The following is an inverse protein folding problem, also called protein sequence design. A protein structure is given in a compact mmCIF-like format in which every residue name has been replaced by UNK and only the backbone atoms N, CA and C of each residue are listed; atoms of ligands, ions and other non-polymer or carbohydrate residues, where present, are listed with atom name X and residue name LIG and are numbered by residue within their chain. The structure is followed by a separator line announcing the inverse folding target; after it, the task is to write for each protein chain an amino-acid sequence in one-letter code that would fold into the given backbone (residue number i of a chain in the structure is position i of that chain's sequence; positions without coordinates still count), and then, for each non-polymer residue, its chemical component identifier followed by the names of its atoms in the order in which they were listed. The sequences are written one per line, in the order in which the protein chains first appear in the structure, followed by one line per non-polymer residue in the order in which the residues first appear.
data_IF_799962142175
#
_entry.id   IF_799962142175
#
_cell.length_a   1.000
_cell.length_b   1.000
_cell.length_c   1.000
_cell.angle_alpha   90.00
_cell.angle_beta   90.00
_cell.angle_gamma   90.00
#
_symmetry.space_group_name_H-M   'P 1'
#
loop_
_entity.id
_entity.type
_entity.pdbx_description
1 polymer ?
#
# COMPACT_ATOMS: atom_id res chain seq x y z
N UNK A 1 -23.26 42.16 14.34
CA UNK A 1 -24.13 41.72 13.63
C UNK A 1 -23.11 39.98 12.87
N UNK A 2 -23.56 39.64 13.05
CA UNK A 2 -25.00 38.51 13.38
C UNK A 2 -24.41 36.92 13.63
N UNK A 3 -25.60 36.26 14.73
CA UNK A 3 -25.75 35.07 15.08
C UNK A 3 -25.18 33.58 14.51
N UNK A 4 -25.26 32.97 15.85
CA UNK A 4 -25.03 31.61 15.40
C UNK A 4 -26.14 30.91 15.65
N UNK A 5 -26.18 29.44 14.94
CA UNK A 5 -27.24 28.58 14.41
C UNK A 5 -27.44 27.82 15.59
N UNK A 6 -28.52 27.69 16.16
CA UNK A 6 -28.82 26.64 17.33
C UNK A 6 -29.32 25.26 16.26
N UNK A 7 -28.89 24.22 16.54
CA UNK A 7 -29.23 23.03 16.40
C UNK A 7 -30.24 22.20 17.39
N UNK A 8 -30.97 21.98 17.61
CA UNK A 8 -32.64 21.62 17.94
C UNK A 8 -32.67 19.70 17.60
N UNK A 9 -32.15 18.84 18.01
CA UNK A 9 -32.25 17.76 17.93
C UNK A 9 -33.52 17.53 18.74
N UNK A 10 -34.82 16.59 18.28
CA UNK A 10 -35.64 16.39 18.49
C UNK A 10 -35.61 14.90 18.23
N UNK A 11 -35.32 13.94 19.60
CA UNK A 11 -36.34 12.21 19.46
C UNK A 11 -37.30 12.17 19.71
N UNK A 12 -37.73 11.20 18.75
CA UNK A 12 -39.50 10.62 19.21
C UNK A 12 -39.25 10.08 20.58
N UNK A 13 -40.91 10.23 20.98
CA UNK A 13 -41.49 9.72 21.83
C UNK A 13 -42.72 8.21 21.40
N UNK A 14 -42.79 7.00 22.37
CA UNK A 14 -43.51 6.27 22.26
C UNK A 14 -44.42 6.24 23.01
N UNK A 15 -45.25 6.24 22.63
CA UNK A 15 -46.94 6.04 23.70
C UNK A 15 -47.46 4.86 22.25
N UNK A 16 -47.95 3.90 23.81
CA UNK A 16 -49.17 2.99 23.63
C UNK A 16 -50.27 3.18 24.25
N UNK A 17 -51.52 2.58 23.46
CA UNK A 17 -52.64 2.35 24.03
C UNK A 17 -53.66 2.30 22.78
N UNK A 18 -54.00 0.50 22.84
CA UNK A 18 -55.03 0.55 21.95
C UNK A 18 -55.92 -0.36 23.03
N UNK A 19 -57.64 0.81 22.85
CA UNK A 19 -58.56 -0.22 22.88
C UNK A 19 -59.99 0.54 22.59
N UNK A 20 -60.94 0.29 22.03
CA UNK A 20 -62.51 0.31 21.89
C UNK A 20 -63.00 0.11 20.45
N UNK A 21 -63.53 -1.35 20.20
CA UNK A 21 -64.96 -2.12 19.52
C UNK A 21 -66.16 -0.61 19.96
N UNK A 22 -67.14 -0.80 19.08
CA UNK A 22 -67.89 -1.08 18.19
C UNK A 22 -68.74 -0.15 17.73
N UNK A 23 -68.77 -0.66 15.56
CA UNK A 23 -69.97 -0.69 15.24
C UNK A 23 -70.13 -0.86 13.61
N UNK A 24 -71.06 -1.52 12.99
CA UNK A 24 -70.74 -1.64 11.91
C UNK A 24 -71.78 -0.88 11.05
N UNK A 25 -71.48 -0.09 9.82
CA UNK A 25 -72.65 -0.22 8.66
C UNK A 25 -71.28 0.41 7.67
N UNK A 26 -71.08 -0.28 6.54
CA UNK A 26 -70.69 0.92 5.31
C UNK A 26 -72.04 -0.07 4.41
N UNK A 27 -73.24 0.88 4.34
CA UNK A 27 -73.75 0.68 2.46
C UNK A 27 -74.19 2.21 1.95
N UNK A 28 -73.13 2.71 1.68
CA UNK A 28 -73.05 3.50 0.87
C UNK A 28 -71.90 3.08 -0.75
N UNK A 29 -72.78 3.04 -1.62
CA UNK A 29 -72.09 2.35 -3.03
C UNK A 29 -70.73 3.97 -3.42
N UNK A 30 -69.70 4.32 -3.29
CA UNK A 30 -68.19 4.43 -3.49
C UNK A 30 -68.47 4.06 -4.95
N UNK A 31 -69.41 4.83 -6.33
CA UNK A 31 -69.06 4.60 -7.36
C UNK A 31 -67.33 4.74 -7.19
N UNK A 32 -66.89 3.71 -8.14
CA UNK A 32 -65.74 4.45 -8.83
C UNK A 32 -65.47 5.08 -9.60
N UNK A 33 -65.81 6.13 -9.36
CA UNK A 33 -65.48 7.42 -10.33
C UNK A 33 -64.07 6.76 -11.46
N UNK A 34 -64.70 6.96 -12.27
CA UNK A 34 -63.75 7.10 -13.68
C UNK A 34 -62.31 8.24 -13.20
N UNK A 35 -61.19 7.95 -13.37
CA UNK A 35 -60.46 8.96 -13.07
C UNK A 35 -60.35 10.30 -14.13
N UNK A 36 -61.13 11.39 -14.26
CA UNK A 36 -61.38 12.60 -15.15
C UNK A 36 -59.75 12.59 -15.67
N UNK A 37 -59.97 13.10 -17.38
CA UNK A 37 -58.95 13.22 -18.01
C UNK A 37 -57.75 13.97 -17.46
N UNK A 38 -58.11 14.58 -16.65
CA UNK A 38 -57.00 15.53 -15.94
C UNK A 38 -56.01 14.74 -14.95
N UNK A 39 -56.84 14.03 -14.53
CA UNK A 39 -56.19 13.36 -13.27
C UNK A 39 -55.06 12.48 -13.65
N UNK A 40 -55.41 11.67 -14.75
CA UNK A 40 -54.55 10.81 -15.78
C UNK A 40 -53.47 11.19 -16.11
N UNK A 41 -53.95 12.61 -17.00
CA UNK A 41 -52.59 13.21 -16.90
C UNK A 41 -51.54 13.17 -15.87
N UNK A 42 -52.11 14.18 -15.07
CA UNK A 42 -51.52 14.20 -13.44
C UNK A 42 -50.38 12.91 -12.96
N UNK A 43 -51.77 11.91 -13.34
CA UNK A 43 -50.84 10.42 -12.48
C UNK A 43 -49.42 9.83 -13.38
N UNK A 44 -49.58 10.16 -15.10
CA UNK A 44 -48.62 9.83 -15.86
C UNK A 44 -47.27 11.05 -15.62
N UNK A 45 -47.69 12.44 -15.66
CA UNK A 45 -46.57 13.30 -15.65
C UNK A 45 -45.76 13.19 -14.14
N UNK A 46 -46.30 12.58 -12.88
CA UNK A 46 -46.05 12.19 -11.42
C UNK A 46 -45.14 10.90 -11.72
N UNK A 47 -45.77 10.05 -12.58
CA UNK A 47 -44.50 8.97 -12.59
C UNK A 47 -43.46 8.96 -13.46
N UNK A 48 -43.31 9.99 -14.28
CA UNK A 48 -42.28 10.87 -14.85
C UNK A 48 -41.29 11.05 -14.41
N UNK A 49 -41.72 11.81 -13.40
CA UNK A 49 -41.30 12.66 -12.05
C UNK A 49 -40.40 11.73 -11.42
N UNK A 50 -41.46 10.41 -11.00
CA UNK A 50 -40.81 9.77 -9.99
C UNK A 50 -39.47 8.60 -10.66
N UNK A 51 -39.80 8.35 -11.90
CA UNK A 51 -38.37 7.55 -12.94
C UNK A 51 -37.49 8.65 -12.70
N UNK A 52 -37.59 10.23 -13.75
CA UNK A 52 -36.38 10.87 -13.47
C UNK A 52 -36.00 11.07 -12.00
N UNK A 53 -36.50 11.01 -10.80
CA UNK A 53 -36.25 10.97 -9.66
C UNK A 53 -35.08 9.66 -9.30
N UNK A 54 -35.77 8.65 -9.93
CA UNK A 54 -34.83 7.48 -9.56
C UNK A 54 -33.37 7.57 -10.34
N UNK A 55 -33.71 7.94 -11.69
CA UNK A 55 -32.54 7.87 -12.30
C UNK A 55 -31.40 8.51 -11.80
N UNK A 56 -31.73 10.23 -11.32
CA UNK A 56 -30.93 11.03 -11.30
C UNK A 56 -30.24 10.51 -9.64
N UNK A 57 -31.14 10.01 -8.96
CA UNK A 57 -30.68 9.50 -7.41
C UNK A 57 -29.57 8.56 -7.71
N UNK A 58 -30.14 7.63 -8.90
CA UNK A 58 -28.86 6.38 -8.82
C UNK A 58 -28.02 6.96 -9.51
N UNK A 59 -27.75 7.80 -10.82
CA UNK A 59 -26.53 8.40 -11.17
C UNK A 59 -25.82 9.32 -9.91
N UNK A 60 -26.58 10.13 -8.47
CA UNK A 60 -25.82 10.76 -7.82
C UNK A 60 -25.26 9.41 -6.80
N UNK A 61 -25.85 8.53 -6.53
CA UNK A 61 -25.19 7.70 -5.56
C UNK A 61 -24.36 7.17 -6.33
N UNK A 62 -24.25 6.96 -7.74
CA UNK A 62 -22.74 6.31 -8.70
C UNK A 62 -21.49 7.34 -8.14
N UNK A 63 -22.18 8.71 -8.83
CA UNK A 63 -20.99 9.59 -9.22
C UNK A 63 -20.47 9.72 -7.33
N UNK A 64 -20.91 9.58 -5.86
CA UNK A 64 -20.55 9.87 -5.08
C UNK A 64 -19.30 8.45 -4.40
N UNK A 65 -19.94 7.21 -4.92
CA UNK A 65 -19.28 6.27 -4.93
C UNK A 65 -17.64 6.17 -5.92
N UNK A 66 -18.07 7.03 -6.87
CA UNK A 66 -16.72 6.88 -8.43
C UNK A 66 -16.04 8.16 -6.97
N UNK A 67 -16.16 9.34 -6.68
CA UNK A 67 -15.95 10.64 -5.96
C UNK A 67 -14.70 9.69 -4.74
N UNK A 68 -15.38 8.62 -3.97
CA UNK A 68 -14.86 8.16 -2.95
C UNK A 68 -13.73 7.15 -3.14
N UNK A 69 -13.48 6.38 -4.29
CA UNK A 69 -13.21 5.34 -5.08
C UNK A 69 -11.99 6.41 -5.32
N UNK A 70 -11.79 7.29 -6.33
CA UNK A 70 -10.76 8.30 -6.43
C UNK A 70 -10.19 9.10 -5.30
N UNK A 71 -11.18 9.08 -4.22
CA UNK A 71 -10.29 9.73 -2.98
C UNK A 71 -9.41 8.76 -1.98
N UNK A 72 -9.58 7.42 -1.82
CA UNK A 72 -8.82 6.60 -1.58
C UNK A 72 -8.19 6.15 -1.99
N UNK A 73 -7.88 6.11 -3.56
CA UNK A 73 -7.06 5.68 -4.59
C UNK A 73 -5.91 6.73 -4.45
N UNK A 74 -6.08 8.17 -4.58
CA UNK A 74 -5.80 9.03 -4.30
C UNK A 74 -4.28 9.45 -3.07
N UNK A 75 -5.19 8.97 -2.40
CA UNK A 75 -4.70 8.46 -0.71
C UNK A 75 -3.48 7.73 -0.75
N UNK A 76 -3.98 6.39 -1.22
CA UNK A 76 -2.83 5.52 -1.16
C UNK A 76 -1.75 5.55 -2.27
N UNK A 77 -2.19 6.36 -3.20
CA UNK A 77 -0.60 7.00 -4.37
C UNK A 77 -0.22 7.65 -3.25
N UNK A 78 -0.91 8.81 -2.62
CA UNK A 78 0.02 10.08 -2.31
C UNK A 78 1.00 9.39 -1.01
N UNK A 79 0.70 8.31 -0.33
CA UNK A 79 1.15 7.22 0.94
C UNK A 79 2.68 6.84 0.05
N UNK A 80 1.89 5.96 -1.09
CA UNK A 80 3.75 5.30 -2.12
C UNK A 80 3.94 5.90 -2.39
N UNK A 81 3.67 6.98 -2.61
CA UNK A 81 4.82 8.35 -3.17
C UNK A 81 5.91 8.95 -2.09
N UNK A 82 4.97 9.07 -1.03
CA UNK A 82 6.22 9.40 0.22
C UNK A 82 7.06 8.32 0.48
N UNK A 83 6.53 7.20 0.79
CA UNK A 83 7.44 5.84 1.23
C UNK A 83 8.43 5.69 -0.09
N UNK A 84 7.82 5.18 -1.17
CA UNK A 84 8.82 5.07 -2.17
C UNK A 84 9.93 6.55 -3.49
N UNK A 85 9.25 7.83 -2.93
CA UNK A 85 9.88 8.37 -3.88
C UNK A 85 11.15 8.96 -4.01
N UNK A 86 11.91 8.38 -2.45
CA UNK A 86 13.14 8.63 -2.42
C UNK A 86 14.10 7.49 -3.29
N UNK A 87 13.27 6.34 -3.67
CA UNK A 87 13.66 4.63 -4.61
C UNK A 87 14.78 4.92 -5.62
N UNK A 88 14.87 6.19 -6.52
CA UNK A 88 15.95 6.28 -7.23
C UNK A 88 16.93 6.86 -6.43
N UNK A 89 16.80 8.08 -5.79
CA UNK A 89 18.47 8.24 -4.85
C UNK A 89 18.55 7.30 -4.09
N UNK A 90 17.96 6.33 -3.71
CA UNK A 90 18.48 5.20 -2.46
C UNK A 90 19.61 4.12 -3.88
N UNK A 91 19.04 3.35 -5.08
CA UNK A 91 19.74 2.88 -6.14
C UNK A 91 21.34 3.56 -6.12
N UNK A 92 20.96 5.21 -6.67
CA UNK A 92 22.34 5.49 -7.07
C UNK A 92 23.35 5.94 -5.35
N UNK A 93 22.95 5.57 -4.54
CA UNK A 93 23.68 5.60 -3.20
C UNK A 93 23.86 3.79 -3.30
N UNK A 94 23.22 3.03 -3.76
CA UNK A 94 23.68 1.54 -3.49
C UNK A 94 24.78 1.48 -4.05
N UNK A 95 25.10 2.24 -5.38
CA UNK A 95 26.21 1.86 -5.89
C UNK A 95 27.41 2.59 -5.11
N UNK A 96 27.12 2.95 -4.85
CA UNK A 96 28.28 4.21 -3.63
C UNK A 96 29.04 3.33 -2.56
N UNK A 97 28.12 2.67 -1.66
CA UNK A 97 27.92 1.50 -1.03
C UNK A 97 28.72 0.33 -1.32
N UNK A 98 28.55 -0.16 -2.42
CA UNK A 98 29.16 -1.20 -3.22
C UNK A 98 30.65 -0.71 -3.19
N UNK A 99 30.75 0.28 -4.09
CA UNK A 99 32.11 0.83 -4.59
C UNK A 99 32.91 0.75 -2.82
N UNK A 100 32.16 1.61 -1.60
CA UNK A 100 32.93 1.66 -0.49
C UNK A 100 33.46 -0.14 0.31
N UNK A 101 32.24 -1.32 0.24
CA UNK A 101 32.73 -2.79 -0.13
C UNK A 101 33.87 -2.84 -0.58
N UNK A 102 33.48 -3.06 -2.07
CA UNK A 102 35.00 -3.40 -2.74
C UNK A 102 36.60 -2.87 -2.45
N UNK A 103 36.37 -1.59 -1.72
CA UNK A 103 37.54 -0.61 -1.28
C UNK A 103 38.02 -1.57 0.10
N UNK A 104 37.11 -1.83 0.92
CA UNK A 104 37.83 -2.63 1.94
C UNK A 104 38.03 -4.09 1.83
N UNK A 105 37.36 -4.72 0.91
CA UNK A 105 38.00 -5.94 0.55
C UNK A 105 39.40 -6.22 -0.57
N UNK A 106 39.69 -4.86 -1.00
CA UNK A 106 40.78 -4.75 -1.48
C UNK A 106 42.40 -4.42 -1.04
N UNK A 107 42.17 -4.35 0.03
CA UNK A 107 43.37 -3.76 0.78
C UNK A 107 43.18 -5.30 1.34
N UNK A 108 44.88 -5.93 1.20
CA UNK A 108 45.44 -7.43 1.80
C UNK A 108 45.69 -6.96 3.45
N UNK A 109 44.83 -7.87 3.93
CA UNK A 109 44.51 -7.94 5.49
C UNK A 109 45.88 -7.94 6.34
N UNK A 110 47.23 -9.01 5.59
CA UNK A 110 48.09 -8.40 6.00
C UNK A 110 49.31 -7.09 5.81
N UNK A 111 48.44 -6.54 4.90
CA UNK A 111 49.28 -4.89 5.08
C UNK A 111 48.59 -4.35 6.35
N UNK A 112 47.45 -4.08 6.98
CA UNK A 112 46.78 -3.85 7.82
C UNK A 112 47.76 -4.26 9.05
N UNK A 113 48.96 -3.65 8.91
CA UNK A 113 49.76 -4.07 10.54
C UNK A 113 50.10 -2.30 10.77
N UNK A 114 50.46 -2.64 12.15
CA UNK A 114 51.18 -0.94 12.84
C UNK A 114 52.51 -0.59 11.92
N UNK A 115 53.31 -1.46 11.46
CA UNK A 115 53.87 -1.08 10.46
C UNK A 115 54.01 -0.03 9.45
N UNK A 116 52.57 0.10 8.61
CA UNK A 116 52.02 1.45 8.21
C UNK A 116 50.64 2.05 8.73
N UNK A 117 51.14 2.68 9.50
CA UNK A 117 49.84 3.22 10.61
C UNK A 117 48.97 3.82 10.00
N UNK A 118 49.26 4.99 8.55
CA UNK A 118 48.43 5.49 7.49
C UNK A 118 47.85 4.45 6.88
N UNK A 119 47.92 3.51 6.44
CA UNK A 119 46.76 2.49 5.93
C UNK A 119 45.94 2.26 6.62
N UNK A 120 46.20 1.69 8.04
CA UNK A 120 45.75 1.13 9.02
C UNK A 120 44.25 2.18 9.50
N UNK A 121 44.80 3.73 9.82
CA UNK A 121 43.70 4.58 10.22
C UNK A 121 42.94 5.06 8.67
N UNK A 122 43.43 4.88 7.50
CA UNK A 122 42.71 5.26 6.82
C UNK A 122 41.69 3.99 6.83
N UNK A 123 42.21 2.63 6.25
CA UNK A 123 41.17 1.37 6.21
C UNK A 123 40.13 1.70 7.73
N UNK A 124 40.60 1.81 8.42
CA UNK A 124 39.40 2.17 9.67
C UNK A 124 38.22 3.20 9.47
N UNK A 125 38.83 4.01 8.83
CA UNK A 125 37.79 5.22 8.44
C UNK A 125 37.15 4.94 7.20
N UNK A 126 37.31 4.11 6.67
CA UNK A 126 36.37 3.77 5.39
C UNK A 126 35.61 3.06 6.01
N UNK A 127 35.81 1.41 6.66
CA UNK A 127 35.06 0.78 7.89
C UNK A 127 34.32 1.86 8.72
N UNK A 128 34.21 2.24 9.23
CA UNK A 128 33.36 3.60 9.91
C UNK A 128 32.56 4.04 8.99
N UNK A 129 33.10 4.36 7.64
CA UNK A 129 31.73 4.93 6.89
C UNK A 129 31.00 4.20 6.47
N UNK A 130 31.29 2.73 6.35
CA UNK A 130 30.64 1.96 5.33
C UNK A 130 29.73 1.52 7.02
N UNK A 131 29.98 1.61 8.31
CA UNK A 131 29.17 1.14 8.95
C UNK A 131 28.24 2.63 9.40
N UNK A 132 28.51 3.52 8.93
CA UNK A 132 27.82 4.67 9.07
C UNK A 132 26.54 5.40 8.07
N UNK A 133 26.71 4.76 6.82
CA UNK A 133 25.85 4.31 5.83
C UNK A 133 24.91 3.48 5.95
N UNK A 134 25.55 1.97 6.47
CA UNK A 134 24.24 1.05 7.01
C UNK A 134 23.46 1.13 8.02
N UNK A 135 23.75 2.12 8.71
CA UNK A 135 23.07 2.83 10.26
C UNK A 135 21.59 3.62 9.47
N UNK A 136 22.41 4.56 8.28
CA UNK A 136 21.86 5.33 7.79
C UNK A 136 20.51 5.04 6.63
N UNK A 137 20.80 3.65 5.85
CA UNK A 137 20.11 2.83 4.86
C UNK A 137 18.96 2.32 6.20
N UNK A 138 19.42 1.42 7.49
CA UNK A 138 18.57 1.24 8.54
C UNK A 138 17.29 1.67 8.48
N UNK A 139 17.79 3.07 8.91
CA UNK A 139 16.85 4.52 9.53
C UNK A 139 15.66 4.77 8.63
N UNK A 140 16.18 4.83 6.72
CA UNK A 140 15.26 4.82 6.02
C UNK A 140 14.47 3.81 5.48
N UNK A 141 14.31 2.55 6.06
CA UNK A 141 13.92 1.27 5.53
C UNK A 141 14.27 0.93 4.67
N UNK A 142 15.53 0.87 4.24
CA UNK A 142 16.79 0.06 3.27
C UNK A 142 17.27 -1.07 4.38
N UNK A 143 16.74 -2.10 4.18
CA UNK A 143 17.27 -3.52 4.45
C UNK A 143 17.59 -4.09 3.34
N UNK A 144 19.90 -4.46 4.46
CA UNK A 144 20.37 -5.37 3.02
C UNK A 144 19.92 -6.92 3.25
N UNK A 145 20.00 -7.87 1.93
CA UNK A 145 19.66 -9.20 2.30
C UNK A 145 21.10 -9.67 1.82
N UNK A 146 21.33 -10.42 2.89
CA UNK A 146 22.24 -11.61 2.76
C UNK A 146 21.90 -12.80 2.95
N UNK A 147 21.56 -13.14 1.54
CA UNK A 147 20.40 -14.71 1.98
C UNK A 147 21.80 -15.85 1.44
N UNK A 148 22.95 -15.85 1.90
CA UNK A 148 23.66 -17.44 2.02
C UNK A 148 23.16 -18.30 2.83
N UNK A 149 23.16 -19.29 2.05
CA UNK A 149 22.89 -20.53 2.70
C UNK A 149 21.07 -20.56 3.33
N UNK A 150 20.45 -19.07 2.50
CA UNK A 150 18.88 -19.60 2.36
C UNK A 150 18.01 -20.10 0.81
N UNK A 151 17.45 -20.59 0.81
CA UNK A 151 16.74 -20.89 0.12
C UNK A 151 16.63 -20.06 -1.15
N UNK A 152 17.22 -20.39 -2.42
CA UNK A 152 16.38 -19.00 -3.75
C UNK A 152 15.11 -18.99 -3.94
N UNK A 153 14.98 -17.40 -3.66
CA UNK A 153 13.77 -16.98 -4.02
C UNK A 153 13.78 -15.76 -5.24
N UNK A 154 13.03 -16.27 -6.33
CA UNK A 154 12.87 -15.49 -7.70
C UNK A 154 12.92 -13.92 -7.55
N UNK A 155 12.05 -14.18 -6.20
CA UNK A 155 11.42 -12.11 -6.13
C UNK A 155 12.91 -11.55 -5.64
N UNK A 156 13.54 -11.67 -4.54
CA UNK A 156 14.57 -11.45 -4.55
C UNK A 156 15.72 -11.75 -4.81
N UNK A 157 16.24 -12.84 -5.45
CA UNK A 157 17.60 -13.15 -5.85
C UNK A 157 17.86 -13.36 -7.37
N UNK A 158 19.04 -13.08 -8.21
CA UNK A 158 18.93 -13.23 -9.19
C UNK A 158 20.15 -14.44 -9.69
N UNK A 159 20.10 -15.58 -9.88
CA UNK A 159 21.09 -16.35 -9.70
C UNK A 159 22.52 -15.94 -11.07
N UNK A 160 23.10 -15.29 -10.89
CA UNK A 160 24.35 -15.88 -11.63
C UNK A 160 25.07 -16.84 -12.28
N UNK A 161 25.17 -18.08 -11.14
CA UNK A 161 25.54 -19.10 -12.07
C UNK A 161 25.27 -20.33 -10.70
N UNK A 162 25.27 -21.43 -11.60
CA UNK A 162 24.88 -22.84 -11.02
C UNK A 162 26.44 -23.15 -10.29
N UNK A 163 26.68 -23.73 -8.93
CA UNK A 163 28.05 -24.57 -8.66
C UNK A 163 27.36 -26.43 -8.08
N UNK A 164 28.29 -26.59 -8.43
CA UNK A 164 28.26 -28.03 -6.89
C UNK A 164 29.00 -27.91 -5.77
N UNK A 165 28.48 -27.88 -4.68
CA UNK A 165 29.40 -27.36 -3.72
C UNK A 165 28.71 -28.53 -2.42
N UNK A 166 29.43 -29.17 -2.33
CA UNK A 166 29.34 -30.23 -1.40
C UNK A 166 28.93 -29.72 0.09
N UNK A 167 28.22 -30.82 0.34
CA UNK A 167 27.46 -30.34 1.54
C UNK A 167 26.54 -29.19 1.95
N UNK A 168 26.36 -28.69 0.84
CA UNK A 168 25.16 -27.72 0.68
C UNK A 168 23.64 -28.18 -0.09
N UNK A 169 22.47 -28.00 0.39
CA UNK A 169 21.15 -28.33 -0.49
C UNK A 169 21.12 -27.88 -1.85
N UNK A 170 21.14 -28.64 -2.87
CA UNK A 170 20.37 -28.07 -3.85
C UNK A 170 19.49 -26.84 -3.93
N UNK A 171 19.56 -26.21 -4.48
CA UNK A 171 18.69 -24.94 -4.73
C UNK A 171 18.62 -23.50 -3.35
N UNK A 172 19.78 -23.74 -2.85
CA UNK A 172 20.07 -23.03 -1.58
C UNK A 172 21.12 -21.93 -2.10
N UNK A 173 21.14 -20.94 -1.91
CA UNK A 173 21.96 -19.82 -1.72
C UNK A 173 23.81 -20.46 -1.21
N UNK A 174 24.62 -20.44 -2.31
CA UNK A 174 26.07 -20.73 -2.14
C UNK A 174 26.91 -19.77 -1.95
N UNK A 175 26.53 -18.31 -2.63
CA UNK A 175 27.93 -17.65 -2.20
C UNK A 175 26.84 -15.84 -2.71
N UNK A 176 26.78 -14.77 -2.11
CA UNK A 176 26.40 -13.81 -2.60
C UNK A 176 27.46 -12.53 -3.34
N UNK A 177 27.47 -12.46 -4.42
CA UNK A 177 28.11 -11.80 -5.22
C UNK A 177 28.01 -10.43 -4.90
N UNK A 178 26.76 -10.14 -5.34
CA UNK A 178 26.55 -8.52 -5.12
C UNK A 178 25.06 -8.57 -4.01
N UNK A 179 25.58 -7.87 -2.87
CA UNK A 179 24.28 -7.50 -1.92
C UNK A 179 22.85 -7.14 -2.58
N UNK A 180 21.78 -7.89 -2.22
CA UNK A 180 20.41 -7.26 -2.40
C UNK A 180 20.45 -6.46 -1.65
N UNK A 181 19.40 -5.48 -1.57
CA UNK A 181 18.54 -4.71 -1.09
C UNK A 181 17.07 -4.17 -0.99
N UNK A 182 16.08 -4.37 0.25
CA UNK A 182 14.42 -4.03 0.24
C UNK A 182 14.49 -2.24 0.82
N UNK A 183 13.72 -1.78 -0.19
CA UNK A 183 12.96 -0.42 0.37
C UNK A 183 11.36 -0.53 0.95
N UNK A 184 11.40 -0.98 2.52
CA UNK A 184 10.01 -1.20 3.30
C UNK A 184 9.14 -1.35 2.73
N UNK A 185 10.01 -3.04 2.50
CA UNK A 185 9.30 -4.41 1.78
C UNK A 185 9.54 -4.86 0.67
N UNK A 186 9.60 -3.95 -0.15
CA UNK A 186 10.06 -4.02 -1.42
C UNK A 186 10.84 -4.14 -2.18
N UNK A 187 11.76 -4.89 -3.22
CA UNK A 187 12.68 -5.14 -3.60
C UNK A 187 13.42 -4.06 -4.53
N UNK A 188 14.26 -3.44 -3.57
CA UNK A 188 14.80 -2.50 -4.28
C UNK A 188 15.87 -2.54 -5.59
N UNK A 189 16.56 -3.36 -5.07
CA UNK A 189 17.60 -4.41 -5.89
C UNK A 189 17.56 -5.53 -5.74
N UNK A 190 17.37 -6.84 -6.16
CA UNK A 190 17.88 -8.15 -5.94
C UNK A 190 19.36 -8.35 -5.56
N UNK A 191 19.67 -9.40 -4.74
CA UNK A 191 21.23 -10.10 -4.59
C UNK A 191 21.52 -10.91 -5.76
N UNK A 192 22.77 -10.14 -6.12
CA UNK A 192 23.20 -11.25 -6.71
C UNK A 192 24.00 -12.65 -6.52
N UNK A 193 23.67 -14.00 -6.64
CA UNK A 193 24.19 -15.02 -6.11
C UNK A 193 24.28 -16.40 -7.21
N UNK A 194 25.13 -16.89 -6.43
CA UNK A 194 25.81 -18.47 -6.91
C UNK A 194 24.49 -19.34 -6.22
N UNK A 195 24.00 -20.00 -7.48
CA UNK A 195 23.14 -21.37 -6.87
C UNK A 195 23.57 -22.41 -6.64
N UNK A 196 23.51 -23.20 -5.37
CA UNK A 196 23.91 -24.86 -5.87
C UNK A 196 23.26 -25.12 -6.70
N UNK A 197 23.86 -26.24 -7.31
CA UNK A 197 22.85 -27.49 -8.48
C UNK A 197 23.63 -28.63 -7.70
N UNK A 198 22.85 -29.79 -7.39
CA UNK A 198 22.99 -30.99 -7.40
C UNK A 198 24.09 -31.44 -8.34
N UNK A 199 24.80 -32.10 -7.55
CA UNK A 199 26.46 -32.71 -8.24
C UNK A 199 25.62 -33.69 -9.24
#
# INVERSE_FOLDING_TARGET
RTSPRLLCVATPQKSTGQNVEEEQSPSVNEQKAEPSSAEKLLAEEKAKLEDQLKEINDKYKRALADAENVRQRSQKLVEEAKLYGIQSFCKDLLEVADILEKATESVPKEEIKDENPHLKSLYEGLVMTEVQIQKVFKKHGLLRLDPVGAKFDPYEHEALFHAPVEGKEPGTVALVSKMGYKLHGRTLRPALVGVVKEA
#
